data_IF_120396914593
#
_entry.id   IF_120396914593
#
_cell.length_a   1.000
_cell.length_b   1.000
_cell.length_c   1.000
_cell.angle_alpha   90.00
_cell.angle_beta   90.00
_cell.angle_gamma   90.00
#
_symmetry.space_group_name_H-M   'P 1'
#
loop_
_entity.id
_entity.type
_entity.pdbx_description
1 polymer ?
#
# COMPACT_ATOMS: atom_id res chain seq x y z
N UNK A 1 -4.48 30.81 23.98
CA UNK A 1 -3.68 29.54 23.38
C UNK A 1 -2.31 29.67 22.72
N UNK A 2 -2.24 30.29 21.64
CA UNK A 2 -0.91 30.33 21.23
C UNK A 2 0.44 30.74 22.63
N UNK A 3 0.26 31.78 23.17
CA UNK A 3 1.10 32.25 24.19
C UNK A 3 1.31 31.44 25.57
N UNK A 4 0.26 31.17 25.65
CA UNK A 4 -0.02 29.60 26.99
C UNK A 4 0.86 28.42 26.47
N UNK A 5 0.52 27.69 25.15
CA UNK A 5 1.57 26.90 24.94
C UNK A 5 3.07 27.18 24.86
N UNK A 6 3.50 28.21 24.58
CA UNK A 6 4.53 28.93 24.05
C UNK A 6 5.15 28.82 25.46
N UNK A 7 4.40 29.37 26.19
CA UNK A 7 5.10 29.40 28.02
C UNK A 7 4.99 27.98 28.28
N UNK A 8 4.24 27.48 28.44
CA UNK A 8 4.38 26.02 29.06
C UNK A 8 5.23 24.68 28.26
N UNK A 9 5.76 25.13 26.85
CA UNK A 9 6.94 24.35 26.39
C UNK A 9 7.81 24.47 26.86
N UNK A 10 8.20 25.80 27.01
CA UNK A 10 9.39 26.83 27.73
C UNK A 10 9.71 26.37 29.16
N UNK A 11 8.77 26.75 30.40
CA UNK A 11 8.72 26.82 31.35
C UNK A 11 9.02 25.21 31.80
N UNK A 12 7.94 24.11 31.37
CA UNK A 12 7.72 22.78 31.93
C UNK A 12 8.16 22.03 31.16
N UNK A 13 8.61 22.07 29.55
CA UNK A 13 9.80 21.34 28.85
C UNK A 13 10.88 21.44 28.61
N UNK A 14 11.37 23.34 28.97
CA UNK A 14 12.68 23.56 28.58
C UNK A 14 12.80 23.82 26.68
N UNK A 15 11.43 23.61 25.94
CA UNK A 15 11.51 24.15 24.79
C UNK A 15 11.61 25.54 23.97
N UNK A 16 12.34 26.00 23.35
CA UNK A 16 11.74 27.18 22.95
C UNK A 16 10.71 27.18 21.11
N UNK A 17 9.82 27.97 20.86
CA UNK A 17 9.51 27.91 20.06
C UNK A 17 9.93 28.62 19.14
N UNK A 18 10.07 28.09 17.47
CA UNK A 18 10.31 29.05 16.56
C UNK A 18 9.56 30.44 15.93
N UNK A 19 10.13 31.56 15.93
CA UNK A 19 8.83 32.80 15.85
C UNK A 19 8.55 32.59 14.03
N UNK A 20 9.55 32.07 13.24
CA UNK A 20 8.98 32.09 12.00
C UNK A 20 7.95 30.95 11.39
N UNK A 21 8.19 29.90 12.23
CA UNK A 21 7.45 28.79 11.96
C UNK A 21 6.39 28.78 12.70
N UNK A 22 6.20 29.25 13.93
CA UNK A 22 4.86 29.40 14.59
C UNK A 22 4.07 30.21 14.75
N UNK A 23 3.13 30.49 13.80
CA UNK A 23 2.07 31.49 13.81
C UNK A 23 0.63 31.48 13.52
N UNK A 24 0.28 32.03 13.88
CA UNK A 24 -1.52 32.16 14.01
C UNK A 24 -2.02 32.85 12.77
N UNK A 25 -2.79 31.96 12.11
CA UNK A 25 -2.58 32.29 10.45
C UNK A 25 -4.89 31.97 10.21
N UNK A 26 -4.86 33.31 9.51
CA UNK A 26 -6.85 33.43 9.48
C UNK A 26 -6.59 32.74 8.00
N UNK A 27 -7.23 31.64 8.41
CA UNK A 27 -7.55 30.38 7.08
C UNK A 27 -8.39 30.94 5.95
N UNK A 28 -8.94 32.03 6.20
CA UNK A 28 -9.75 32.79 5.33
C UNK A 28 -9.06 33.64 4.04
N UNK A 29 -7.99 34.01 4.80
CA UNK A 29 -6.90 34.82 3.94
C UNK A 29 -5.94 34.42 3.34
N UNK A 30 -5.76 33.83 4.81
CA UNK A 30 -3.90 33.19 3.99
C UNK A 30 -4.45 31.43 4.22
N UNK A 31 -3.50 30.68 3.54
CA UNK A 31 -3.65 29.04 3.23
C UNK A 31 -2.19 28.66 4.66
N UNK A 32 -2.52 27.76 5.31
CA UNK A 32 -1.79 27.48 6.37
C UNK A 32 -0.86 25.78 5.62
N UNK A 33 0.21 25.12 5.69
CA UNK A 33 0.82 24.32 5.24
C UNK A 33 1.40 23.50 6.27
N UNK A 34 0.66 21.97 6.43
CA UNK A 34 1.14 20.91 7.73
C UNK A 34 1.29 19.41 6.68
N UNK A 35 2.25 19.23 7.16
CA UNK A 35 2.37 17.24 6.45
C UNK A 35 2.38 17.50 5.10
N UNK A 36 2.44 18.16 4.42
CA UNK A 36 2.99 18.02 3.01
C UNK A 36 0.90 18.70 2.13
N UNK A 37 0.48 18.94 3.00
CA UNK A 37 -1.32 19.67 2.91
C UNK A 37 -1.01 21.35 2.45
N UNK A 38 -1.96 21.97 1.87
CA UNK A 38 -2.26 23.33 1.97
C UNK A 38 -3.97 23.77 2.16
N UNK A 39 -3.87 24.37 3.37
CA UNK A 39 -5.07 24.02 3.59
C UNK A 39 -5.94 25.30 3.77
N UNK A 40 -6.88 25.84 3.12
CA UNK A 40 -7.68 27.07 2.99
C UNK A 40 -8.97 27.23 3.05
N UNK A 41 -9.55 28.08 3.99
CA UNK A 41 -11.01 28.16 4.26
C UNK A 41 -11.46 28.87 2.87
N UNK A 42 -12.60 28.06 2.84
CA UNK A 42 -13.43 28.66 1.11
C UNK A 42 -14.74 28.42 1.60
N UNK A 43 -15.55 29.67 0.73
CA UNK A 43 -16.85 29.90 0.99
C UNK A 43 -17.88 29.19 0.22
N UNK A 44 -18.81 28.49 0.16
CA UNK A 44 -19.60 27.83 -0.37
C UNK A 44 -20.75 27.77 0.03
N UNK A 45 -21.49 27.66 -1.08
CA UNK A 45 -22.99 27.86 -0.65
C UNK A 45 -23.32 26.30 -0.60
N UNK A 46 -24.64 25.90 0.66
CA UNK A 46 -24.41 24.50 1.01
C UNK A 46 -25.86 24.25 0.84
N UNK A 47 -26.77 23.59 1.22
CA UNK A 47 -28.46 22.93 1.34
C UNK A 47 -28.30 23.84 2.82
N UNK A 48 -27.50 24.10 3.63
CA UNK A 48 -27.37 25.11 5.10
C UNK A 48 -27.44 26.59 4.90
N UNK A 49 -27.32 27.10 3.73
CA UNK A 49 -26.81 28.15 3.44
C UNK A 49 -25.45 28.30 3.16
N UNK A 50 -24.69 29.67 2.93
CA UNK A 50 -23.36 29.63 2.86
C UNK A 50 -22.23 29.48 3.74
N UNK A 51 -21.28 28.48 3.50
CA UNK A 51 -21.02 28.60 4.75
C UNK A 51 -18.84 27.93 4.36
N UNK A 52 -18.70 28.42 5.32
CA UNK A 52 -16.81 28.08 5.00
C UNK A 52 -16.51 26.34 4.82
N UNK A 53 -16.56 26.56 3.78
CA UNK A 53 -15.51 24.70 4.10
C UNK A 53 -13.35 24.07 3.67
N UNK A 54 -13.18 23.71 4.16
CA UNK A 54 -11.85 23.58 3.93
C UNK A 54 -11.47 22.95 2.34
N UNK A 55 -10.54 24.09 1.79
CA UNK A 55 -10.09 23.30 0.79
C UNK A 55 -8.47 23.50 0.77
N UNK A 56 -8.15 22.04 0.61
CA UNK A 56 -6.95 21.74 0.64
C UNK A 56 -5.76 20.81 -0.65
N UNK A 57 -5.29 21.40 -0.99
CA UNK A 57 -4.40 21.10 -1.79
C UNK A 57 -2.99 19.66 -1.15
N UNK A 58 -1.87 19.90 -2.17
CA UNK A 58 -0.48 19.55 -1.97
C UNK A 58 0.01 20.55 -1.91
N UNK A 59 1.30 20.20 -1.48
CA UNK A 59 1.89 21.99 -0.93
C UNK A 59 3.09 22.11 -2.18
N UNK A 60 3.53 23.33 -2.40
CA UNK A 60 4.12 23.11 -3.55
C UNK A 60 5.70 22.43 -3.74
N UNK A 61 6.60 22.24 -1.89
CA UNK A 61 7.30 21.40 -1.86
C UNK A 61 7.03 19.80 -1.99
N UNK A 62 5.65 19.29 -1.52
CA UNK A 62 5.13 17.98 -2.32
C UNK A 62 5.32 17.95 -3.48
N UNK A 63 4.76 18.52 -4.30
CA UNK A 63 4.56 18.72 -5.73
C UNK A 63 5.71 18.65 -6.15
N UNK A 64 6.82 19.51 -5.84
CA UNK A 64 8.10 19.04 -6.06
C UNK A 64 8.95 17.69 -5.98
N UNK A 65 8.23 17.40 -4.97
CA UNK A 65 9.41 16.18 -4.84
C UNK A 65 8.59 14.71 -5.53
N UNK A 66 7.33 15.04 -5.55
CA UNK A 66 6.25 14.19 -6.65
C UNK A 66 7.17 13.93 -7.60
N UNK A 67 7.21 15.05 -8.10
CA UNK A 67 8.08 15.60 -9.55
C UNK A 67 9.44 14.63 -9.34
N UNK A 68 10.17 14.88 -8.51
CA UNK A 68 11.50 14.68 -9.22
C UNK A 68 11.51 12.93 -8.71
N UNK A 69 10.54 12.31 -7.97
CA UNK A 69 10.68 11.04 -7.36
C UNK A 69 10.14 10.33 -8.58
N UNK A 70 9.10 10.66 -9.39
CA UNK A 70 8.63 10.20 -10.56
C UNK A 70 9.80 10.33 -11.90
N UNK A 71 10.00 11.15 -11.88
CA UNK A 71 11.32 11.20 -13.08
C UNK A 71 11.84 10.50 -12.68
N UNK A 72 12.67 10.20 -11.51
CA UNK A 72 13.86 9.33 -11.19
C UNK A 72 13.16 7.76 -11.84
N UNK A 73 12.21 7.55 -11.29
CA UNK A 73 11.39 6.28 -11.81
C UNK A 73 11.10 5.76 -13.02
N UNK A 74 11.04 7.00 -13.80
CA UNK A 74 11.08 7.04 -15.43
C UNK A 74 12.01 6.59 -16.13
N UNK A 75 13.27 7.67 -15.41
CA UNK A 75 14.89 7.49 -15.87
C UNK A 75 15.04 6.28 -15.21
N UNK A 76 14.91 5.18 -14.29
CA UNK A 76 14.99 4.03 -13.92
C UNK A 76 13.83 2.65 -15.34
N UNK A 77 13.40 2.98 -15.62
CA UNK A 77 12.81 2.31 -16.72
C UNK A 77 13.84 2.49 -17.93
N UNK A 78 13.59 3.85 -18.62
CA UNK A 78 14.06 4.18 -19.56
C UNK A 78 15.56 3.33 -19.91
N UNK A 79 16.77 3.26 -18.69
CA UNK A 79 17.78 2.95 -18.03
C UNK A 79 17.74 1.04 -18.59
N UNK A 80 16.67 0.47 -17.91
CA UNK A 80 15.99 -0.66 -17.59
C UNK A 80 15.36 -1.14 -17.86
N UNK A 81 14.50 -1.81 -19.16
CA UNK A 81 13.05 -1.81 -19.22
C UNK A 81 12.66 -2.99 -18.88
N UNK A 82 12.83 -3.34 -17.34
CA UNK A 82 12.31 -4.84 -16.33
C UNK A 82 10.83 -4.05 -15.99
N UNK A 83 10.04 -5.34 -15.86
CA UNK A 83 8.91 -5.16 -15.14
C UNK A 83 9.29 -5.06 -13.44
N UNK A 84 10.11 -4.91 -13.13
CA UNK A 84 10.32 -4.75 -11.73
C UNK A 84 10.60 -3.20 -11.92
N UNK A 85 10.85 -2.39 -12.81
CA UNK A 85 11.07 -1.52 -12.56
C UNK A 85 9.74 -0.54 -12.92
N UNK A 86 8.99 -0.96 -13.96
CA UNK A 86 7.53 -0.71 -14.36
C UNK A 86 6.75 -0.69 -12.73
N UNK A 87 7.02 -1.93 -12.14
CA UNK A 87 6.43 -2.30 -11.03
C UNK A 87 6.83 -1.01 -9.57
N UNK A 88 8.08 -0.63 -9.42
CA UNK A 88 8.31 0.35 -8.96
C UNK A 88 8.01 1.85 -8.93
N UNK A 89 8.07 2.22 -10.41
CA UNK A 89 6.96 3.26 -10.76
C UNK A 89 5.97 3.58 -11.09
N UNK A 90 4.73 1.78 -10.55
CA UNK A 90 3.64 2.16 -10.27
C UNK A 90 3.65 2.42 -8.68
N UNK A 91 4.08 1.82 -8.54
CA UNK A 91 4.85 1.79 -6.49
C UNK A 91 4.45 3.02 -6.27
N UNK A 92 5.91 4.23 -6.64
CA UNK A 92 6.11 5.69 -6.37
C UNK A 92 4.72 6.47 -6.24
N UNK A 93 3.82 6.23 -7.38
CA UNK A 93 2.25 6.83 -8.04
C UNK A 93 1.19 6.40 -7.11
N UNK A 94 1.13 5.62 -6.64
CA UNK A 94 0.18 4.57 -5.95
C UNK A 94 0.28 5.33 -4.30
N UNK A 95 1.96 5.23 -4.60
CA UNK A 95 1.82 6.19 -2.53
C UNK A 95 1.98 7.43 -2.65
N UNK A 96 1.95 8.01 -3.34
CA UNK A 96 1.75 9.52 -3.69
C UNK A 96 -0.01 9.82 -3.98
N UNK A 97 -0.50 8.99 -4.63
CA UNK A 97 -2.31 9.31 -4.77
C UNK A 97 -2.78 8.65 -3.47
N UNK A 98 -2.20 7.88 -2.88
CA UNK A 98 -2.39 7.11 -1.53
C UNK A 98 -2.67 8.38 -0.22
N UNK A 99 -1.37 8.83 -0.06
CA UNK A 99 -1.07 9.89 0.75
C UNK A 99 -1.77 11.10 0.97
N UNK A 100 -1.92 11.84 -0.59
CA UNK A 100 -2.41 12.74 -0.57
C UNK A 100 -3.80 12.15 -1.11
N UNK A 101 -4.32 11.23 -0.95
CA UNK A 101 -6.21 11.05 -1.16
C UNK A 101 -6.42 12.14 -0.62
N UNK A 102 -6.61 12.38 0.75
CA UNK A 102 -7.22 13.37 1.61
C UNK A 102 -7.54 14.52 1.55
N UNK A 103 -6.63 15.30 -0.18
CA UNK A 103 -6.76 16.91 -0.42
C UNK A 103 -7.87 16.63 -1.06
N UNK A 104 -9.09 17.93 -0.72
CA UNK A 104 -10.01 17.91 -1.64
C UNK A 104 -9.84 18.37 -3.18
N UNK A 105 -9.03 18.60 -3.45
CA UNK A 105 -8.28 19.25 -4.62
C UNK A 105 -7.07 18.20 -4.95
N UNK A 106 -7.35 16.65 -4.82
CA UNK A 106 -6.19 16.07 -5.57
C UNK A 106 -5.66 16.03 -6.59
N UNK A 107 -6.88 15.87 -7.36
CA UNK A 107 -7.28 15.19 -8.71
C UNK A 107 -6.73 16.66 -9.27
N UNK A 108 -7.17 17.80 -8.84
CA UNK A 108 -6.14 18.95 -9.76
C UNK A 108 -4.67 19.30 -9.95
N UNK A 109 -4.10 18.80 -8.18
CA UNK A 109 -2.85 18.99 -8.18
C UNK A 109 -1.93 18.12 -8.88
N UNK A 110 -3.03 16.57 -9.00
CA UNK A 110 -2.25 15.36 -9.93
C UNK A 110 -1.87 15.79 -11.41
N UNK A 111 -3.39 16.26 -11.98
CA UNK A 111 -3.72 16.62 -13.04
C UNK A 111 -2.45 17.65 -13.78
N UNK A 112 -2.23 18.65 -12.56
CA UNK A 112 -0.74 19.27 -12.99
C UNK A 112 0.72 19.07 -13.33
N UNK A 113 0.24 18.18 -12.34
CA UNK A 113 2.11 17.20 -12.40
C UNK A 113 1.86 16.65 -13.32
N UNK A 114 1.24 15.52 -13.71
CA UNK A 114 0.66 15.00 -14.88
C UNK A 114 1.14 15.45 -16.26
N UNK A 115 0.38 16.87 -16.30
CA UNK A 115 0.42 17.76 -17.69
C UNK A 115 2.31 18.27 -17.85
N UNK A 116 2.71 18.55 -16.48
CA UNK A 116 4.33 18.91 -16.35
C UNK A 116 5.32 17.64 -17.11
N UNK A 117 4.80 16.68 -16.48
CA UNK A 117 5.45 15.15 -16.96
C UNK A 117 5.39 14.44 -17.91
N UNK A 118 3.93 14.82 -18.53
CA UNK A 118 3.35 14.31 -20.11
C UNK A 118 4.72 14.28 -20.73
N UNK A 119 5.38 15.46 -21.34
CA UNK A 119 6.88 15.41 -22.23
C UNK A 119 7.94 14.41 -21.52
N UNK A 120 8.06 14.40 -20.30
CA UNK A 120 9.29 13.48 -19.94
C UNK A 120 8.93 12.26 -20.10
N UNK A 121 7.43 11.85 -20.12
CA UNK A 121 6.84 10.24 -20.33
C UNK A 121 6.87 9.83 -21.66
N UNK A 122 6.53 10.98 -22.71
CA UNK A 122 6.47 10.85 -23.79
C UNK A 122 8.01 10.53 -24.16
N UNK A 123 8.78 11.16 -24.08
CA UNK A 123 10.56 11.36 -24.42
C UNK A 123 11.50 10.49 -24.27
N UNK A 124 11.14 9.86 -23.21
CA UNK A 124 11.52 9.11 -22.80
C UNK A 124 11.18 7.30 -22.73
N UNK A 125 9.96 7.05 -23.09
CA UNK A 125 9.40 5.78 -22.85
C UNK A 125 8.28 5.59 -24.26
N UNK A 126 8.56 6.35 -25.21
CA UNK A 126 7.82 6.20 -26.23
C UNK A 126 7.99 5.26 -27.18
N UNK A 127 9.14 5.23 -27.27
CA UNK A 127 9.35 3.55 -28.08
C UNK A 127 9.63 2.52 -27.51
N UNK A 128 9.30 1.96 -26.34
CA UNK A 128 9.57 1.09 -25.83
C UNK A 128 7.81 0.41 -24.66
N UNK A 129 7.26 1.70 -24.59
CA UNK A 129 5.46 1.55 -24.51
C UNK A 129 4.52 0.60 -25.69
N UNK A 130 3.78 -0.03 -25.20
CA UNK A 130 2.43 -0.19 -26.07
C UNK A 130 1.59 0.03 -25.73
N UNK A 131 0.10 0.84 -26.91
CA UNK A 131 -0.80 1.44 -25.83
C UNK A 131 -1.86 0.24 -24.92
N UNK A 132 -2.07 0.10 -24.38
CA UNK A 132 -3.04 -0.26 -23.04
C UNK A 132 -4.13 -0.79 -23.13
N UNK A 133 -5.16 -1.53 -22.89
CA UNK A 133 -6.69 -1.27 -22.49
C UNK A 133 -7.06 -1.26 -20.75
N UNK A 134 -8.31 -0.69 -20.50
CA UNK A 134 -8.06 -0.81 -18.98
C UNK A 134 -8.46 -2.09 -18.46
N UNK A 135 -8.65 -3.07 -19.57
CA UNK A 135 -8.66 -4.34 -19.32
C UNK A 135 -7.53 -5.10 -18.93
N UNK A 136 -5.86 -4.91 -19.51
CA UNK A 136 -5.02 -5.00 -19.16
C UNK A 136 -3.98 -5.04 -17.46
N UNK A 137 -5.39 -3.61 -17.11
CA UNK A 137 -4.78 -3.95 -15.52
C UNK A 137 -4.97 -5.49 -14.55
N UNK A 138 -4.28 -5.84 -13.68
CA UNK A 138 -4.67 -6.37 -12.66
C UNK A 138 -5.99 -5.75 -11.99
N UNK A 139 -6.99 -7.19 -11.85
CA UNK A 139 -8.06 -6.98 -11.22
C UNK A 139 -8.42 -6.08 -9.65
N UNK A 140 -7.21 -5.98 -8.99
CA UNK A 140 -7.03 -4.96 -7.96
C UNK A 140 -6.97 -3.41 -8.90
N UNK A 141 -5.61 -3.39 -9.56
CA UNK A 141 -6.49 -2.00 -10.18
C UNK A 141 -6.96 -1.49 -10.98
N UNK A 142 -7.43 -2.13 -11.67
CA UNK A 142 -8.93 -2.07 -12.36
C UNK A 142 -10.24 -1.65 -11.02
N UNK A 143 -10.40 -2.06 -10.13
CA UNK A 143 -11.39 -1.57 -9.13
C UNK A 143 -10.70 -0.34 -8.74
N UNK A 144 -9.33 -0.12 -8.51
CA UNK A 144 -8.90 1.13 -8.28
C UNK A 144 -9.57 2.47 -9.25
N UNK A 145 -8.71 1.97 -10.12
CA UNK A 145 -9.19 3.30 -11.23
C UNK A 145 -10.27 3.04 -11.59
N UNK A 146 -11.57 2.05 -11.80
CA UNK A 146 -12.41 2.47 -11.88
C UNK A 146 -13.54 3.51 -12.16
N UNK A 147 -13.63 4.03 -13.65
CA UNK A 147 -14.34 4.99 -14.12
C UNK A 147 -13.44 6.16 -14.21
N UNK A 148 -12.11 5.88 -14.39
CA UNK A 148 -11.45 6.77 -14.70
C UNK A 148 -11.69 6.45 -16.82
N UNK A 149 -11.58 7.79 -16.99
CA UNK A 149 -10.84 7.54 -19.25
C UNK A 149 -9.44 8.01 -18.87
N UNK A 150 -8.57 7.19 -19.02
CA UNK A 150 -7.17 7.59 -19.27
C UNK A 150 -6.34 6.61 -20.40
N UNK A 151 -5.95 7.39 -21.26
CA UNK A 151 -5.14 7.07 -22.26
C UNK A 151 -4.05 6.28 -21.73
N UNK A 152 -4.02 4.59 -21.75
CA UNK A 152 -3.23 3.85 -20.82
C UNK A 152 -1.64 3.41 -21.90
N UNK A 153 -0.81 2.90 -21.41
CA UNK A 153 0.08 2.10 -21.93
C UNK A 153 0.56 0.97 -20.92
N UNK A 154 1.27 0.13 -22.08
CA UNK A 154 2.24 -1.17 -20.86
C UNK A 154 3.90 -0.99 -21.34
N UNK A 155 4.14 -1.42 -20.49
CA UNK A 155 5.87 -1.73 -20.41
C UNK A 155 5.62 -3.34 -19.91
N UNK A 156 6.46 -4.36 -20.94
CA UNK A 156 6.51 -5.70 -20.47
C UNK A 156 5.14 -6.23 -19.82
N UNK A 157 4.23 -5.88 -19.99
CA UNK A 157 2.94 -6.40 -20.23
C UNK A 157 2.29 -6.13 -18.62
N UNK A 158 2.59 -4.78 -17.85
CA UNK A 158 2.23 -4.23 -16.74
C UNK A 158 2.54 -2.99 -17.33
N UNK A 159 1.02 -2.64 -17.03
CA UNK A 159 -0.17 -1.09 -16.97
C UNK A 159 0.76 -0.12 -16.16
N UNK A 160 1.20 1.07 -16.89
CA UNK A 160 1.81 2.18 -16.36
C UNK A 160 0.20 2.86 -15.59
N UNK A 161 0.28 3.12 -14.39
CA UNK A 161 -0.57 3.75 -13.53
C UNK A 161 -0.58 5.17 -14.03
N UNK A 162 -1.82 6.20 -14.64
CA UNK A 162 -1.85 7.28 -14.61
C UNK A 162 -1.80 8.47 -13.14
N UNK A 163 -0.84 9.18 -12.98
CA UNK A 163 -0.75 9.80 -12.03
C UNK A 163 -1.70 10.50 -11.69
N UNK A 164 -2.78 10.63 -12.76
CA UNK A 164 -3.67 12.05 -12.03
C UNK A 164 -4.79 11.10 -11.37
N UNK A 165 -4.91 10.10 -11.43
CA UNK A 165 -6.10 9.02 -11.19
C UNK A 165 -6.22 8.85 -9.66
N UNK A 166 -6.52 10.04 -9.13
CA UNK A 166 -6.86 10.21 -7.69
C UNK A 166 -8.10 10.87 -7.16
N UNK A 167 -9.06 10.24 -6.51
CA UNK A 167 -10.00 11.18 -5.87
C UNK A 167 -10.20 11.49 -4.62
N UNK A 168 -10.54 12.63 -4.10
CA UNK A 168 -10.54 12.90 -2.75
C UNK A 168 -11.12 11.66 -1.77
N UNK A 169 -10.90 11.39 -0.95
CA UNK A 169 -11.35 10.05 0.19
C UNK A 169 -11.36 10.97 1.09
N UNK A 170 -13.27 10.89 1.68
CA UNK A 170 -13.42 11.82 2.49
C UNK A 170 -12.41 10.94 4.10
N UNK A 171 -12.35 11.97 5.01
CA UNK A 171 -11.51 11.68 6.23
C UNK A 171 -12.76 11.44 7.08
N UNK A 172 -12.88 10.86 7.70
CA UNK A 172 -13.95 10.85 8.60
C UNK A 172 -13.40 10.96 10.41
N UNK A 173 -13.86 11.95 11.28
CA UNK A 173 -13.65 11.47 12.44
C UNK A 173 -13.23 10.64 13.12
N UNK A 174 -12.18 10.59 14.34
CA UNK A 174 -11.95 9.47 14.97
C UNK A 174 -13.38 9.05 15.61
N UNK A 175 -13.36 8.27 16.05
CA UNK A 175 -14.40 7.41 17.48
C UNK A 175 -13.99 8.41 18.48
N UNK A 176 -14.80 9.05 19.30
CA UNK A 176 -14.52 9.73 20.59
C UNK A 176 -14.47 8.61 21.84
N UNK A 177 -14.59 7.05 21.59
CA UNK A 177 -14.59 6.36 22.22
C UNK A 177 -13.00 6.01 22.29
N UNK A 178 -11.95 6.25 20.70
CA UNK A 178 -10.81 5.77 21.11
C UNK A 178 -9.99 7.15 22.04
N UNK A 179 -9.01 6.82 22.67
CA UNK A 179 -8.41 7.71 23.58
C UNK A 179 -7.02 6.95 23.94
N UNK A 180 -6.04 7.66 23.68
CA UNK A 180 -4.76 7.57 24.53
C UNK A 180 -4.92 7.96 25.80
N UNK A 181 -5.43 8.44 26.53
CA UNK A 181 -5.51 9.07 27.51
C UNK A 181 -5.69 7.84 28.68
N UNK A 182 -7.05 6.92 28.35
CA UNK A 182 -7.97 6.33 28.78
C UNK A 182 -7.57 4.43 29.12
N UNK A 183 -7.68 3.82 29.52
CA UNK A 183 -7.41 2.61 29.50
C UNK A 183 -7.68 1.65 28.46
N UNK A 184 -9.18 2.10 28.54
CA UNK A 184 -10.73 1.38 27.63
C UNK A 184 -10.10 1.90 26.18
N UNK A 185 -9.89 2.57 26.03
CA UNK A 185 -9.27 3.67 24.56
C UNK A 185 -8.25 3.46 24.26
N UNK A 186 -7.00 3.00 24.98
CA UNK A 186 -5.81 2.68 24.45
C UNK A 186 -5.78 1.15 24.25
N UNK A 187 -6.64 0.05 25.00
CA UNK A 187 -6.81 -1.03 24.48
C UNK A 187 -7.45 -1.40 22.95
N UNK A 188 -8.61 -0.33 22.56
CA UNK A 188 -8.97 -0.48 21.05
C UNK A 188 -8.20 0.41 20.02
N UNK A 189 -7.01 1.12 20.46
CA UNK A 189 -5.42 1.43 19.51
C UNK A 189 -4.74 0.02 19.49
N UNK A 190 -4.61 -0.75 20.50
CA UNK A 190 -3.93 -1.36 20.55
C UNK A 190 -4.05 -3.22 19.84
N UNK A 191 -5.61 -3.27 19.86
CA UNK A 191 -5.85 -4.05 19.72
C UNK A 191 -5.90 -3.98 17.94
N UNK A 192 -6.52 -2.95 17.10
CA UNK A 192 -6.30 -2.41 15.75
C UNK A 192 -4.62 -2.67 15.41
N UNK A 193 -3.75 -2.36 16.22
CA UNK A 193 -2.17 -2.23 16.28
C UNK A 193 -2.00 -4.02 16.42
N UNK A 194 -2.49 -4.74 16.32
CA UNK A 194 -1.59 -6.33 15.47
C UNK A 194 -1.91 -6.18 14.49
N UNK A 195 -0.63 -5.23 14.13
CA UNK A 195 -0.16 -5.19 12.70
C UNK A 195 1.04 -5.60 12.54
N UNK A 196 1.33 -6.33 11.55
CA UNK A 196 2.32 -7.02 11.15
C UNK A 196 3.27 -6.05 11.38
N UNK A 197 4.14 -6.60 11.74
CA UNK A 197 5.84 -5.79 11.60
C UNK A 197 6.07 -4.87 10.31
N UNK A 198 6.41 -3.93 10.79
CA UNK A 198 6.67 -2.67 9.53
C UNK A 198 7.90 -3.23 8.69
N UNK A 199 8.45 -3.11 9.75
CA UNK A 199 10.19 -3.82 8.57
C UNK A 199 9.58 -5.33 8.03
N UNK A 200 8.81 -6.11 8.73
CA UNK A 200 8.69 -7.39 7.55
C UNK A 200 7.74 -6.88 6.80
N UNK A 201 6.55 -6.23 6.97
CA UNK A 201 5.61 -5.74 5.86
C UNK A 201 6.21 -4.52 4.30
N UNK A 202 7.13 -3.75 4.73
CA UNK A 202 7.93 -3.12 3.90
C UNK A 202 9.20 -4.24 3.28
N UNK A 203 9.56 -5.18 3.81
CA UNK A 203 10.78 -6.45 3.25
C UNK A 203 10.03 -6.87 2.13
N UNK A 204 8.48 -7.47 2.76
CA UNK A 204 7.40 -8.48 2.05
C UNK A 204 7.22 -7.84 0.39
N UNK A 205 6.82 -5.81 0.87
CA UNK A 205 6.12 -5.42 -0.56
C UNK A 205 7.37 -4.79 -1.66
N UNK A 206 8.76 -5.11 -0.82
CA UNK A 206 9.84 -4.20 -1.99
C UNK A 206 10.18 -5.98 -2.47
N UNK A 207 10.02 -6.81 -2.24
CA UNK A 207 10.22 -7.77 -3.20
C UNK A 207 9.61 -8.38 -4.03
N UNK A 208 10.25 -8.30 -5.69
CA UNK A 208 9.13 -8.60 -6.35
C UNK A 208 10.03 -9.99 -7.16
N UNK A 209 9.45 -10.36 -7.75
CA UNK A 209 9.82 -12.01 -8.44
C UNK A 209 9.75 -11.61 -9.61
N UNK A 210 10.52 -11.36 -10.51
CA UNK A 210 10.93 -11.49 -11.95
C UNK A 210 9.91 -12.72 -12.93
N UNK A 211 10.57 -13.72 -12.44
CA UNK A 211 9.72 -15.05 -12.78
C UNK A 211 8.16 -15.58 -12.79
N UNK A 212 7.90 -15.06 -11.88
CA UNK A 212 6.26 -14.82 -11.76
C UNK A 212 5.56 -13.90 -12.65
N UNK A 213 4.13 -14.39 -12.49
CA UNK A 213 3.31 -13.05 -13.00
C UNK A 213 3.11 -11.77 -12.30
N UNK A 214 2.84 -11.02 -12.94
CA UNK A 214 2.47 -9.71 -11.93
C UNK A 214 1.16 -9.48 -11.28
N UNK A 215 0.25 -10.64 -11.84
CA UNK A 215 -1.05 -11.03 -10.51
C UNK A 215 -0.54 -11.82 -9.25
N UNK A 216 0.61 -12.57 -9.50
CA UNK A 216 0.65 -13.16 -7.91
C UNK A 216 1.85 -12.60 -7.37
N UNK A 217 2.56 -11.48 -7.93
CA UNK A 217 3.07 -10.36 -7.40
C UNK A 217 2.69 -9.54 -5.77
N UNK A 218 1.42 -9.19 -6.72
CA UNK A 218 0.21 -8.26 -6.51
C UNK A 218 -0.35 -9.02 -5.54
N UNK A 219 -1.28 -10.54 -5.61
CA UNK A 219 -2.03 -11.01 -4.96
C UNK A 219 -1.12 -11.69 -3.71
N UNK A 220 -0.11 -12.13 -3.71
CA UNK A 220 1.36 -12.25 -2.45
C UNK A 220 0.78 -11.51 -1.29
N UNK A 221 1.25 -10.35 -1.75
CA UNK A 221 1.75 -9.29 -0.69
C UNK A 221 -0.13 -8.81 0.49
N UNK A 222 -1.23 -8.92 -0.54
CA UNK A 222 -2.26 -8.96 -0.48
C UNK A 222 -2.89 -9.74 0.35
N UNK A 223 -2.49 -11.17 0.28
CA UNK A 223 -2.57 -12.39 1.28
C UNK A 223 -1.68 -12.27 2.21
N UNK A 224 -0.83 -11.75 1.99
CA UNK A 224 0.36 -11.45 3.44
C UNK A 224 -0.42 -10.61 4.78
N UNK A 225 -0.93 -9.49 4.01
CA UNK A 225 -1.45 -8.34 4.77
C UNK A 225 -3.03 -8.73 5.32
N UNK A 226 -3.79 -9.26 4.38
CA UNK A 226 -5.20 -10.20 4.97
C UNK A 226 -4.41 -11.48 6.22
N UNK A 227 -3.65 -11.93 6.20
CA UNK A 227 -3.40 -12.99 7.26
C UNK A 227 -2.73 -12.64 8.51
N UNK A 228 -2.83 -10.89 8.56
CA UNK A 228 -1.45 -10.12 9.38
C UNK A 228 -0.46 -10.84 9.60
N UNK A 229 0.20 -11.14 8.39
CA UNK A 229 1.24 -11.79 8.57
C UNK A 229 2.27 -13.21 9.35
N UNK A 230 0.90 -14.09 9.41
CA UNK A 230 0.75 -15.48 10.08
C UNK A 230 0.41 -16.41 9.20
N UNK A 231 1.21 -17.66 9.53
CA UNK A 231 0.82 -18.46 9.10
C UNK A 231 -0.57 -19.21 9.08
N UNK A 232 -1.03 -19.27 7.76
CA UNK A 232 -2.22 -20.03 7.55
C UNK A 232 -2.71 -21.23 8.28
N UNK A 233 -1.59 -22.09 8.74
CA UNK A 233 -1.51 -22.97 9.31
C UNK A 233 -2.00 -23.15 10.66
N UNK A 234 -0.50 -22.50 11.12
CA UNK A 234 0.28 -22.69 12.40
C UNK A 234 -0.20 -21.52 13.39
N UNK A 235 -0.74 -20.39 12.93
CA UNK A 235 -0.81 -19.08 13.28
C UNK A 235 0.48 -18.34 13.71
N UNK A 236 1.59 -18.74 13.68
CA UNK A 236 2.70 -18.10 14.12
C UNK A 236 3.05 -17.23 13.52
N UNK A 237 3.40 -15.53 14.09
CA UNK A 237 3.77 -14.35 12.91
C UNK A 237 5.00 -14.29 12.25
N UNK A 238 4.89 -14.28 11.10
CA UNK A 238 5.78 -14.86 10.00
C UNK A 238 7.44 -13.72 10.54
N UNK A 239 8.41 -14.21 10.32
CA UNK A 239 9.71 -13.22 9.81
C UNK A 239 10.00 -12.34 8.44
N UNK A 240 10.52 -11.84 8.19
CA UNK A 240 11.48 -11.77 6.86
C UNK A 240 11.57 -12.65 5.64
N UNK A 241 12.10 -13.95 6.17
CA UNK A 241 12.72 -15.15 5.39
C UNK A 241 11.88 -16.44 5.34
N UNK A 242 11.19 -16.36 6.40
CA UNK A 242 10.48 -17.51 7.16
C UNK A 242 8.58 -17.57 6.30
N UNK A 243 8.40 -16.43 5.45
CA UNK A 243 7.24 -16.60 4.44
C UNK A 243 6.94 -17.62 3.22
N UNK A 244 6.48 -18.76 3.02
CA UNK A 244 6.36 -18.59 1.48
C UNK A 244 4.73 -18.48 1.32
N UNK A 245 4.46 -18.20 0.13
CA UNK A 245 3.18 -18.04 -1.21
C UNK A 245 2.70 -19.24 -1.32
N UNK A 246 1.97 -20.25 -0.72
CA UNK A 246 1.76 -21.74 -1.86
C UNK A 246 0.59 -21.45 -2.56
N UNK A 247 0.21 -21.57 -3.65
CA UNK A 247 -1.04 -22.38 -4.38
C UNK A 247 -1.15 -23.28 -3.73
N UNK A 248 -2.26 -23.19 -3.04
CA UNK A 248 -3.18 -24.30 -3.17
C UNK A 248 -3.53 -25.58 -3.88
N UNK A 249 -3.96 -24.84 -5.11
CA UNK A 249 -4.20 -25.62 -6.57
C UNK A 249 -2.81 -25.41 -7.15
N UNK A 250 -1.84 -26.36 -7.22
CA UNK A 250 -0.43 -26.13 -7.94
C UNK A 250 -0.24 -24.99 -9.48
N UNK A 251 0.62 -24.36 -9.43
CA UNK A 251 0.44 -23.20 -10.75
C UNK A 251 0.76 -24.30 -12.46
N UNK A 252 1.12 -25.22 -12.07
CA UNK A 252 1.34 -25.84 -13.17
C UNK A 252 0.20 -26.77 -13.92
N UNK A 253 -0.55 -27.05 -12.85
CA UNK A 253 -2.02 -27.56 -12.83
C UNK A 253 -3.16 -26.70 -13.70
N UNK A 254 -3.26 -25.75 -13.33
CA UNK A 254 -4.46 -24.59 -13.61
C UNK A 254 -3.90 -22.90 -13.94
N UNK A 255 -2.82 -22.69 -13.95
CA UNK A 255 -1.80 -21.25 -14.08
C UNK A 255 -2.85 -20.48 -13.49
N UNK A 256 -3.30 -20.47 -12.73
CA UNK A 256 -3.89 -19.43 -12.06
C UNK A 256 -3.11 -18.85 -10.29
N UNK A 257 -2.70 -17.63 -10.69
CA UNK A 257 -2.32 -16.82 -9.66
C UNK A 257 -3.59 -16.19 -8.88
N UNK A 258 -5.08 -16.36 -9.21
CA UNK A 258 -5.42 -15.20 -8.61
C UNK A 258 -5.79 -15.43 -7.16
N UNK A 259 -5.80 -14.47 -6.41
CA UNK A 259 -6.24 -14.49 -4.92
C UNK A 259 -6.56 -15.67 -3.65
N UNK A 260 -7.91 -15.95 -4.64
CA UNK A 260 -8.32 -17.25 -4.12
C UNK A 260 -7.30 -18.45 -4.21
N UNK A 261 -6.89 -19.03 -5.02
CA UNK A 261 -5.91 -19.81 -5.05
C UNK A 261 -4.50 -19.84 -4.28
N UNK A 262 -4.36 -18.28 -3.49
CA UNK A 262 -3.18 -17.79 -2.75
C UNK A 262 -2.80 -18.25 -1.21
N UNK A 263 -2.13 -18.61 -0.58
CA UNK A 263 -2.31 -18.93 1.01
C UNK A 263 -0.54 -18.89 1.61
N UNK A 264 -0.37 -18.05 2.72
CA UNK A 264 0.39 -17.33 3.19
C UNK A 264 1.12 -18.87 4.22
N UNK A 265 2.00 -19.15 4.34
CA UNK A 265 2.44 -20.16 5.32
C UNK A 265 3.71 -20.20 5.69
N UNK A 266 4.32 -20.81 6.95
CA UNK A 266 5.92 -20.83 7.62
C UNK A 266 6.68 -21.48 5.65
N UNK A 267 7.98 -21.57 6.03
CA UNK A 267 8.47 -22.77 4.96
C UNK A 267 8.70 -23.89 5.44
N UNK A 268 8.70 -24.38 6.56
CA UNK A 268 8.36 -26.04 6.79
C UNK A 268 7.50 -26.55 6.50
N UNK A 269 6.35 -25.93 6.95
CA UNK A 269 4.70 -25.90 6.75
C UNK A 269 4.72 -25.87 4.78
N UNK A 270 5.26 -25.29 4.12
CA UNK A 270 5.25 -25.61 3.14
C UNK A 270 6.40 -26.47 2.32
N UNK A 271 7.01 -27.08 3.18
CA UNK A 271 8.13 -28.19 2.87
C UNK A 271 7.32 -29.71 3.06
N UNK A 272 6.47 -29.38 4.24
CA UNK A 272 5.99 -30.71 4.28
C UNK A 272 4.63 -30.78 3.31
N UNK A 273 3.64 -29.58 2.78
CA UNK A 273 2.64 -29.67 1.82
C UNK A 273 3.14 -30.66 0.94
N UNK A 274 4.44 -30.31 0.07
CA UNK A 274 5.01 -31.16 -1.21
C UNK A 274 6.10 -32.33 -0.71
N UNK A 275 5.93 -32.50 0.62
CA UNK A 275 7.13 -33.67 1.49
C UNK A 275 6.32 -34.82 0.42
N UNK A 276 7.03 -36.34 0.13
CA UNK A 276 6.54 -37.47 -0.09
C UNK A 276 7.29 -38.50 1.07
N UNK A 277 8.74 -38.09 1.39
CA UNK A 277 9.37 -39.21 1.84
C UNK A 277 8.87 -39.24 3.48
N UNK A 278 8.37 -40.08 3.58
CA UNK A 278 7.62 -40.26 4.83
C UNK A 278 8.45 -40.14 6.52
N UNK A 279 9.88 -40.43 6.50
CA UNK A 279 10.60 -40.52 7.21
C UNK A 279 11.27 -38.75 7.40
N UNK A 280 11.40 -38.15 6.65
CA UNK A 280 11.69 -36.51 6.92
C UNK A 280 9.95 -35.70 7.07
N UNK A 281 9.08 -36.62 6.73
CA UNK A 281 7.89 -35.82 7.27
C UNK A 281 7.87 -35.67 8.90
N UNK A 282 7.62 -37.43 8.78
CA UNK A 282 7.94 -37.06 10.48
C UNK A 282 8.24 -36.49 11.41
N UNK A 283 9.87 -36.11 10.38
CA UNK A 283 10.88 -34.99 11.53
C UNK A 283 10.32 -34.00 11.65
N UNK A 284 10.02 -33.61 10.22
CA UNK A 284 9.01 -32.45 10.33
C UNK A 284 7.74 -32.07 11.23
N UNK A 285 6.85 -33.04 11.23
CA UNK A 285 5.86 -33.44 12.40
C UNK A 285 6.58 -33.03 13.68
N UNK A 286 6.98 -33.51 14.12
CA UNK A 286 7.12 -33.27 15.48
C UNK A 286 7.85 -32.11 15.87
N UNK A 287 8.84 -31.57 15.08
CA UNK A 287 9.36 -30.04 15.15
C UNK A 287 8.09 -29.30 15.47
N UNK A 288 7.24 -29.20 14.11
CA UNK A 288 5.74 -28.43 13.97
C UNK A 288 5.27 -28.79 15.40
N UNK A 289 4.73 -29.61 15.78
CA UNK A 289 4.02 -30.01 16.73
C UNK A 289 2.56 -29.56 16.37
N UNK A 290 2.25 -30.10 15.35
CA UNK A 290 0.28 -29.67 14.87
C UNK A 290 -0.45 -29.97 15.95
N UNK A 291 -1.60 -29.43 15.69
CA UNK A 291 -2.86 -29.79 16.62
C UNK A 291 -4.27 -30.42 15.45
N UNK A 292 -4.81 -31.17 16.09
CA UNK A 292 -5.32 -32.06 15.09
C UNK A 292 -6.15 -30.84 13.75
N UNK A 293 -6.50 -29.55 14.32
CA UNK A 293 -6.93 -29.03 13.11
C UNK A 293 -6.02 -28.12 12.13
N UNK A 294 -5.00 -28.10 12.78
CA UNK A 294 -3.77 -27.70 12.38
C UNK A 294 -3.04 -29.10 11.17
N UNK A 295 -2.96 -29.78 11.37
CA UNK A 295 -2.70 -31.31 10.35
C UNK A 295 -4.27 -31.47 9.77
N UNK A 296 -5.30 -31.43 9.84
CA UNK A 296 -6.30 -31.25 8.89
C UNK A 296 -6.39 -30.11 8.15
N UNK A 297 -5.97 -29.03 8.07
CA UNK A 297 -5.35 -28.01 7.24
C UNK A 297 -4.03 -28.45 6.20
N UNK A 298 -2.82 -29.26 6.72
CA UNK A 298 -2.14 -29.62 5.85
C UNK A 298 -2.39 -30.18 5.25
N UNK A 299 -3.50 -31.58 5.49
CA UNK A 299 -4.07 -32.49 4.71
C UNK A 299 -4.78 -31.73 3.92
N UNK A 300 -6.03 -30.93 3.85
CA UNK A 300 -6.31 -30.04 3.04
C UNK A 300 -5.42 -29.63 1.52
N UNK A 301 -4.44 -29.12 2.17
CA UNK A 301 -3.39 -28.32 1.18
C UNK A 301 -2.69 -29.50 0.64
N UNK A 302 -2.13 -30.41 1.01
CA UNK A 302 -1.57 -31.96 0.13
C UNK A 302 -2.49 -32.58 -0.51
N UNK A 303 -3.56 -32.65 0.02
CA UNK A 303 -5.19 -33.17 -1.50
C UNK A 303 -5.22 -32.11 -2.70
N UNK A 304 -5.18 -30.72 -2.70
CA UNK A 304 -5.18 -30.06 -3.11
C UNK A 304 -3.94 -30.27 -4.13
N UNK A 305 -2.99 -30.31 -3.99
CA UNK A 305 -1.54 -30.54 -4.29
C UNK A 305 -1.68 -32.11 -5.00
N UNK A 306 -2.23 -33.07 -4.76
CA UNK A 306 -2.09 -34.04 -5.45
C UNK A 306 -1.66 -34.96 -4.46
N UNK A 307 -1.14 -34.85 -3.84
CA UNK A 307 0.00 -35.84 -2.68
C UNK A 307 -1.57 -35.93 -1.16
N UNK A 308 -0.82 -38.05 -0.82
CA UNK A 308 -1.65 -38.44 -0.06
C UNK A 308 -1.71 -37.82 1.43
N UNK A 309 -2.48 -37.28 2.03
CA UNK A 309 -2.97 -37.25 3.56
C UNK A 309 -1.99 -37.83 4.34
N UNK A 310 -1.72 -37.14 5.81
CA UNK A 310 -0.47 -37.74 6.65
C UNK A 310 -2.01 -37.97 7.66
#
# INVERSE_FOLDING_TARGET
MYYAVKDFLQTRLRLETSEEKSKVVNLKKNPSEFLGFRIKAHRKKTNMGIRYVARSHMTQKALGNAQMKIKQAVKAIQKHQTAENVWRFNTVIMGIQNYYSAASRITIDLSKLNNRLNKALYNRLSEVRKEATFQDFSKSMQKRYKGYECKLYKIKEMVLVPIHAQRCKVNLNFSQTICNYTTAGRNKIHQNLRAINKQTLAHVMKQFIPSRSIEYNDNRISRFIAQYGKCAVTGIELGMDDWHCHHKTPYHLTKDDSYGNLVIVHEPVHRLIYMRNQEKMQVLLDALKLNEKQLKKVNELREQCLNEAI
#
